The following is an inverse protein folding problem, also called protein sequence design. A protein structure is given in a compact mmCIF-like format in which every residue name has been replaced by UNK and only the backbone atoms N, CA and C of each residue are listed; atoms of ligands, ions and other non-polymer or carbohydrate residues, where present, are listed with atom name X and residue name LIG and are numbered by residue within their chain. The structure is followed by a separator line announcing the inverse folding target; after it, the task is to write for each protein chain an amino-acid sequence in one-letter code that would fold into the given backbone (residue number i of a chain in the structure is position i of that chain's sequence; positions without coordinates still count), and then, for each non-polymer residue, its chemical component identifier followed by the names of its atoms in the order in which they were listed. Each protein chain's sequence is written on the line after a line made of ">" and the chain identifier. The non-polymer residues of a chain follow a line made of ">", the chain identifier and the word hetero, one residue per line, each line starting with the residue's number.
data_IF_060470385401
#
_entry.id   IF_060470385401
#
_cell.length_a   1.000
_cell.length_b   1.000
_cell.length_c   1.000
_cell.angle_alpha   90.00
_cell.angle_beta   90.00
_cell.angle_gamma   90.00
#
_symmetry.space_group_name_H-M   'P 1'
#
loop_
_entity.id
_entity.type
_entity.pdbx_description
1 polymer ?
#
# COMPACT_ATOMS: atom_id res chain seq x y z
N UNK A 1 -18.99 -8.41 -20.04
CA UNK A 1 -18.53 -8.44 -21.21
C UNK A 1 -17.03 -7.44 -21.73
N UNK A 2 -17.03 -6.09 -20.87
CA UNK A 2 -15.90 -5.31 -21.72
C UNK A 2 -14.75 -6.17 -20.90
N UNK A 3 -15.05 -6.17 -19.24
CA UNK A 3 -14.17 -7.38 -18.95
C UNK A 3 -13.63 -8.72 -18.59
N UNK A 4 -14.34 -9.32 -19.57
CA UNK A 4 -14.20 -10.26 -19.87
C UNK A 4 -13.55 -10.34 -21.29
N UNK A 5 -13.40 -9.23 -22.20
CA UNK A 5 -12.89 -9.48 -23.75
C UNK A 5 -11.27 -8.68 -22.93
N UNK A 6 -11.12 -7.85 -22.19
CA UNK A 6 -10.08 -7.34 -21.39
C UNK A 6 -9.17 -8.95 -20.84
N UNK A 7 -9.62 -9.33 -20.51
CA UNK A 7 -8.91 -10.65 -19.52
C UNK A 7 -8.51 -11.50 -21.01
N UNK A 8 -9.19 -11.99 -21.78
CA UNK A 8 -9.11 -12.46 -23.02
C UNK A 8 -7.65 -11.74 -23.58
N UNK A 9 -7.76 -10.74 -23.42
CA UNK A 9 -6.52 -9.89 -24.59
C UNK A 9 -5.64 -9.83 -23.43
N UNK A 10 -5.46 -9.64 -22.13
CA UNK A 10 -4.45 -10.11 -21.52
C UNK A 10 -3.68 -11.30 -21.59
N UNK A 11 -4.64 -12.35 -21.14
CA UNK A 11 -4.18 -13.78 -21.49
C UNK A 11 -3.91 -14.34 -22.69
N UNK A 12 -4.11 -13.94 -23.47
CA UNK A 12 -3.44 -14.29 -24.80
C UNK A 12 -1.68 -13.78 -25.43
N UNK A 13 -1.47 -15.18 -25.82
CA UNK A 13 -0.36 -14.65 -26.59
C UNK A 13 -0.03 -14.09 -27.70
N UNK A 14 0.23 -13.04 -27.81
CA UNK A 14 -0.14 -12.02 -28.74
C UNK A 14 -1.18 -11.66 -29.73
N UNK A 15 -1.84 -11.47 -31.14
CA UNK A 15 -3.06 -11.27 -31.57
C UNK A 15 -3.84 -12.28 -31.44
N UNK A 16 -5.34 -12.09 -31.23
CA UNK A 16 -6.74 -13.22 -30.99
C UNK A 16 -7.51 -12.30 -31.82
N UNK A 17 -7.95 -13.29 -32.67
CA UNK A 17 -8.85 -13.05 -33.63
C UNK A 17 -10.34 -12.50 -33.23
N UNK A 18 -11.10 -11.04 -33.21
CA UNK A 18 -12.67 -11.13 -33.52
C UNK A 18 -13.25 -12.37 -33.56
N UNK A 19 -13.37 -13.23 -34.57
CA UNK A 19 -14.07 -14.36 -34.62
C UNK A 19 -13.80 -15.34 -33.29
N UNK A 20 -12.55 -15.17 -32.42
CA UNK A 20 -12.22 -16.59 -31.54
C UNK A 20 -12.80 -15.80 -30.36
N UNK A 21 -12.81 -14.28 -30.20
CA UNK A 21 -13.51 -14.03 -29.03
C UNK A 21 -15.10 -14.11 -28.84
N UNK A 22 -15.60 -13.72 -30.24
CA UNK A 22 -16.86 -13.64 -30.53
C UNK A 22 -17.58 -15.10 -30.20
N UNK A 23 -16.63 -16.38 -30.55
CA UNK A 23 -17.06 -17.96 -30.44
C UNK A 23 -16.87 -17.68 -28.57
N UNK A 24 -16.23 -17.72 -28.29
CA UNK A 24 -15.09 -17.79 -26.37
C UNK A 24 -16.38 -16.82 -25.72
N UNK A 25 -17.28 -16.18 -26.22
CA UNK A 25 -18.21 -14.87 -25.49
C UNK A 25 -19.43 -15.32 -25.90
N UNK A 26 -19.74 -16.46 -26.89
CA UNK A 26 -20.87 -16.06 -27.63
C UNK A 26 -21.80 -15.33 -27.94
N UNK A 27 -21.07 -13.87 -28.57
CA UNK A 27 -21.72 -12.49 -28.95
C UNK A 27 -21.14 -12.22 -30.30
N UNK A 28 -21.92 -11.58 -31.04
CA UNK A 28 -21.26 -10.68 -32.57
C UNK A 28 -19.98 -10.33 -32.68
N UNK A 29 -19.00 -10.90 -33.55
CA UNK A 29 -18.30 -9.71 -34.00
C UNK A 29 -18.32 -8.27 -34.53
N UNK A 30 -19.38 -7.94 -34.44
CA UNK A 30 -19.89 -6.10 -34.57
C UNK A 30 -19.99 -5.82 -33.40
N UNK A 31 -20.52 -6.48 -32.13
CA UNK A 31 -20.12 -6.44 -30.43
C UNK A 31 -19.63 -6.73 -30.16
N UNK A 32 -18.15 -7.53 -30.74
CA UNK A 32 -16.65 -7.26 -30.00
C UNK A 32 -15.93 -5.95 -30.58
N UNK A 33 -16.33 -5.58 -31.67
CA UNK A 33 -15.64 -4.05 -32.31
C UNK A 33 -16.12 -2.95 -31.33
N UNK A 34 -17.74 -2.99 -31.30
CA UNK A 34 -18.13 -2.17 -30.39
C UNK A 34 -17.50 -1.98 -29.48
N UNK A 35 -17.26 -2.86 -28.53
CA UNK A 35 -16.46 -2.58 -26.92
C UNK A 35 -14.87 -2.51 -27.19
N UNK A 36 -14.28 -3.21 -28.17
CA UNK A 36 -12.83 -2.78 -28.63
C UNK A 36 -12.71 -1.35 -28.17
N UNK A 37 -13.91 -0.61 -29.47
CA UNK A 37 -13.89 0.68 -28.97
C UNK A 37 -13.75 1.28 -28.04
N UNK A 38 -15.10 1.21 -27.39
CA UNK A 38 -15.01 1.34 -25.92
C UNK A 38 -14.29 1.13 -25.23
N UNK A 39 -13.22 0.21 -25.11
CA UNK A 39 -12.26 0.17 -24.22
C UNK A 39 -11.02 1.18 -25.08
N UNK A 40 -11.17 1.58 -25.92
CA UNK A 40 -10.08 2.15 -26.66
C UNK A 40 -10.07 3.64 -25.95
N UNK A 41 -11.55 3.96 -26.40
CA UNK A 41 -12.15 5.61 -25.99
C UNK A 41 -11.73 5.51 -24.17
N UNK A 42 -12.02 4.66 -23.03
CA UNK A 42 -11.90 4.34 -21.85
C UNK A 42 -10.34 4.31 -21.63
N UNK A 43 -9.16 4.32 -22.51
CA UNK A 43 -7.70 4.73 -22.77
C UNK A 43 -6.96 3.11 -22.64
N UNK A 44 -7.52 2.12 -22.97
CA UNK A 44 -6.69 1.36 -23.73
C UNK A 44 -6.31 1.19 -24.96
N UNK A 45 -4.56 0.89 -25.09
CA UNK A 45 -4.09 1.18 -25.98
C UNK A 45 -4.28 -0.41 -26.73
N UNK A 46 -5.40 -0.35 -27.46
CA UNK A 46 -5.74 -1.81 -28.16
C UNK A 46 -4.65 -1.90 -29.60
N UNK A 47 -4.14 -2.39 -30.29
CA UNK A 47 -3.48 -2.36 -31.60
C UNK A 47 -5.28 -3.52 -32.47
N UNK A 48 -5.14 -3.00 -33.75
CA UNK A 48 -5.56 -3.93 -34.73
C UNK A 48 -5.40 -3.97 -36.07
N UNK A 49 -4.79 -5.74 -36.55
CA UNK A 49 -4.44 -5.54 -37.55
C UNK A 49 -5.17 -7.00 -38.31
N UNK A 50 -5.60 -6.28 -39.81
CA UNK A 50 -6.10 -7.05 -40.47
C UNK A 50 -5.50 -8.57 -40.86
N UNK A 51 -6.36 -9.63 -40.42
CA UNK A 51 -6.47 -10.72 -40.59
C UNK A 51 -5.69 -11.70 -39.29
N UNK A 52 -5.10 -10.66 -38.27
CA UNK A 52 -4.71 -11.53 -37.07
C UNK A 52 -5.70 -10.90 -35.63
N UNK A 53 -6.57 -9.96 -35.88
CA UNK A 53 -7.59 -9.76 -34.73
C UNK A 53 -6.45 -8.47 -34.29
N UNK A 54 -7.00 -8.65 -32.66
CA UNK A 54 -6.63 -7.50 -31.97
C UNK A 54 -5.89 -8.01 -30.50
N UNK A 55 -4.85 -7.10 -30.25
CA UNK A 55 -3.51 -7.17 -29.02
C UNK A 55 -3.47 -5.73 -28.37
N UNK A 56 -3.53 -6.36 -26.80
CA UNK A 56 -3.49 -5.26 -25.77
C UNK A 56 -1.99 -4.59 -25.88
N UNK A 57 -1.75 -3.27 -26.29
CA UNK A 57 -0.51 -3.00 -25.89
C UNK A 57 -0.32 -2.35 -24.92
N UNK A 58 -0.95 -1.32 -24.07
CA UNK A 58 -0.97 -1.52 -22.75
C UNK A 58 -2.10 -0.75 -22.52
N UNK A 59 -2.34 -0.53 -20.63
CA UNK A 59 -3.84 -0.76 -20.32
C UNK A 59 -4.01 0.83 -19.69
N UNK A 60 -4.65 1.88 -19.35
CA UNK A 60 -4.54 2.76 -18.79
C UNK A 60 -4.50 2.48 -16.98
N UNK A 61 -3.59 3.38 -16.43
CA UNK A 61 -3.14 3.17 -15.58
C UNK A 61 -4.80 3.74 -13.91
N UNK A 62 -5.89 3.02 -14.40
CA UNK A 62 -7.01 2.97 -13.96
C UNK A 62 -7.16 1.83 -12.64
N UNK A 63 -7.24 2.73 -11.75
CA UNK A 63 -7.50 0.90 -10.58
C UNK A 63 -8.83 -0.08 -11.22
N UNK A 64 -8.90 -0.88 -11.01
CA UNK A 64 -10.19 -1.69 -11.12
C UNK A 64 -10.37 -3.07 -10.73
N UNK A 65 -11.18 -3.64 -9.64
CA UNK A 65 -10.90 -4.84 -9.10
C UNK A 65 -10.56 -5.81 -10.08
N UNK A 66 -10.89 -6.15 -11.32
CA UNK A 66 -10.70 -6.50 -12.20
C UNK A 66 -8.79 -6.95 -12.35
N UNK A 67 -8.34 -5.47 -12.45
CA UNK A 67 -6.89 -5.58 -12.71
C UNK A 67 -6.37 -5.77 -11.35
N UNK A 68 -6.99 -5.67 -10.17
CA UNK A 68 -6.01 -5.79 -9.00
C UNK A 68 -6.43 -7.48 -8.63
N UNK A 69 -7.47 -8.00 -8.96
CA UNK A 69 -7.86 -9.46 -8.38
C UNK A 69 -6.92 -10.55 -9.39
N UNK A 70 -6.53 -9.87 -10.71
CA UNK A 70 -5.52 -10.77 -11.57
C UNK A 70 -4.45 -11.37 -11.30
N UNK A 71 -3.75 -10.47 -10.25
CA UNK A 71 -2.58 -10.72 -9.50
C UNK A 71 -2.76 -10.96 -8.27
N UNK A 72 -3.74 -11.02 -7.37
CA UNK A 72 -4.27 -11.32 -6.31
C UNK A 72 -3.79 -12.91 -5.93
N UNK A 73 -3.18 -13.22 -4.61
CA UNK A 73 -2.91 -14.82 -4.07
C UNK A 73 -3.38 -15.00 -2.86
N UNK A 74 -3.77 -13.59 -2.33
CA UNK A 74 -4.35 -13.75 -1.22
C UNK A 74 -6.42 -14.78 -0.85
N UNK A 75 -5.63 -15.23 0.07
CA UNK A 75 -6.92 -16.09 1.07
C UNK A 75 -8.19 -15.52 1.14
N UNK A 76 -7.80 -13.79 1.94
CA UNK A 76 -9.16 -13.34 2.63
C UNK A 76 -8.88 -12.09 2.23
N UNK A 77 -7.45 -11.08 2.11
CA UNK A 77 -7.38 -9.70 2.18
C UNK A 77 -8.05 -9.15 0.60
N UNK A 78 -8.38 -8.21 0.21
CA UNK A 78 -8.57 -7.85 -1.55
C UNK A 78 -9.73 -8.42 -2.37
N UNK A 79 -10.37 -9.70 -1.14
CA UNK A 79 -11.35 -10.47 -1.98
C UNK A 79 -13.15 -9.38 -2.33
N UNK A 80 -12.47 -8.57 -1.23
CA UNK A 80 -13.82 -7.40 -1.19
C UNK A 80 -13.04 -6.04 -1.20
N UNK A 81 -13.33 -5.79 -2.45
CA UNK A 81 -12.71 -4.51 -2.88
C UNK A 81 -13.88 -3.34 -3.00
N UNK A 82 -13.42 -2.00 -2.59
CA UNK A 82 -14.08 -1.23 -2.75
C UNK A 82 -13.63 -0.06 -3.30
N UNK A 83 -13.71 0.53 -4.78
CA UNK A 83 -13.24 1.46 -5.30
C UNK A 83 -13.90 2.52 -5.32
N UNK A 84 -13.30 3.65 -5.22
CA UNK A 84 -13.66 5.32 -5.19
C UNK A 84 -13.31 5.98 -5.46
N UNK A 85 -13.88 7.12 -7.07
CA UNK A 85 -13.16 7.83 -7.61
C UNK A 85 -12.59 9.44 -7.16
N UNK A 86 -13.36 9.51 -5.85
CA UNK A 86 -13.30 10.37 -4.77
C UNK A 86 -13.64 9.88 -3.33
N UNK A 87 -13.13 10.35 -2.34
CA UNK A 87 -13.33 10.39 -0.71
C UNK A 87 -12.61 11.49 0.17
N UNK A 88 -13.09 11.73 1.26
CA UNK A 88 -12.38 12.46 2.37
C UNK A 88 -11.71 11.51 2.92
N UNK A 89 -11.67 10.12 3.06
CA UNK A 89 -10.03 9.33 3.29
C UNK A 89 -10.70 8.17 3.56
N UNK A 90 -9.87 7.27 3.12
CA UNK A 90 -10.28 5.64 3.06
C UNK A 90 -10.47 5.09 4.78
N UNK A 91 -9.81 5.77 5.49
CA UNK A 91 -9.32 5.53 6.60
C UNK A 91 -11.06 4.99 7.14
N UNK A 92 -11.74 6.52 6.62
CA UNK A 92 -13.09 6.99 7.31
C UNK A 92 -14.33 5.52 6.62
N UNK A 93 -14.25 5.08 5.40
CA UNK A 93 -14.94 4.34 4.56
C UNK A 93 -14.78 2.76 5.19
N UNK A 94 -13.43 3.05 5.21
CA UNK A 94 -13.27 1.20 6.25
C UNK A 94 -14.21 1.30 7.46
N UNK A 95 -13.95 2.36 8.26
CA UNK A 95 -14.79 2.47 9.80
C UNK A 95 -16.34 2.67 9.82
N UNK A 96 -16.18 3.26 8.57
CA UNK A 96 -18.32 3.60 8.05
C UNK A 96 -18.68 1.94 7.67
N UNK A 97 -18.01 1.12 7.15
CA UNK A 97 -18.19 -0.10 6.93
C UNK A 97 -18.01 -1.31 7.47
N UNK A 98 -17.47 -1.37 8.80
CA UNK A 98 -16.83 -1.93 9.93
C UNK A 98 -17.67 -3.62 10.40
N UNK A 99 -18.88 -3.45 9.31
CA UNK A 99 -19.64 -4.94 9.25
C UNK A 99 -19.11 -5.54 7.64
N UNK A 100 -18.27 -4.78 6.92
CA UNK A 100 -17.26 -5.79 5.82
C UNK A 100 -16.90 -7.12 6.13
N UNK A 101 -16.64 -7.71 5.17
CA UNK A 101 -15.63 -8.99 5.81
C UNK A 101 -14.20 -8.60 6.05
N UNK A 102 -13.61 -9.44 7.09
CA UNK A 102 -12.53 -8.95 7.13
C UNK A 102 -11.33 -8.95 6.01
N UNK A 103 -10.14 -8.80 5.76
CA UNK A 103 -9.40 -8.27 4.63
C UNK A 103 -10.53 -7.19 3.57
N UNK A 104 -11.31 -6.82 3.85
CA UNK A 104 -11.91 -5.44 2.81
C UNK A 104 -11.23 -4.27 2.37
N UNK A 105 -11.13 -4.30 1.36
CA UNK A 105 -9.69 -3.06 1.05
C UNK A 105 -10.71 -1.91 0.30
N UNK A 106 -10.42 -0.56 0.81
CA UNK A 106 -11.09 0.75 0.61
C UNK A 106 -9.89 1.41 0.15
N UNK A 107 -10.37 1.68 -1.70
CA UNK A 107 -9.29 2.38 -2.19
C UNK A 107 -9.61 3.29 -2.99
N UNK A 108 -9.13 4.46 -3.28
CA UNK A 108 -9.55 6.16 -3.59
C UNK A 108 -8.63 6.53 -4.65
N UNK A 109 -9.22 7.13 -6.04
CA UNK A 109 -8.12 7.64 -7.00
C UNK A 109 -7.57 9.24 -5.98
N UNK A 110 -8.80 9.73 -5.40
CA UNK A 110 -8.28 10.47 -4.80
C UNK A 110 -8.90 10.86 -3.52
N UNK A 111 -7.89 11.23 -2.39
CA UNK A 111 -8.75 11.63 -1.00
C UNK A 111 -8.79 12.88 -0.67
N UNK A 112 -9.54 13.87 -0.52
CA UNK A 112 -9.60 15.40 -0.14
C UNK A 112 -9.35 15.88 0.99
N UNK A 113 -9.25 14.93 2.15
CA UNK A 113 -8.92 15.21 3.65
C UNK A 113 -8.07 14.07 4.01
N UNK A 114 -7.07 13.48 3.26
CA UNK A 114 -6.09 12.27 3.59
C UNK A 114 -5.44 12.86 4.60
N UNK A 115 -5.02 11.70 5.73
CA UNK A 115 -4.69 11.80 7.29
C UNK A 115 -3.51 11.23 7.24
N UNK A 116 -2.59 11.55 7.75
CA UNK A 116 -1.29 10.84 8.55
C UNK A 116 -1.11 10.87 9.83
N UNK A 117 -0.44 10.33 10.62
CA UNK A 117 -0.15 10.70 11.43
C UNK A 117 -0.26 11.99 12.24
N UNK A 118 -0.87 12.15 13.71
CA UNK A 118 -0.97 13.13 14.66
C UNK A 118 -1.61 14.34 14.07
N UNK A 119 -2.73 14.31 12.74
CA UNK A 119 -3.39 15.22 12.15
C UNK A 119 -3.16 16.14 11.09
N UNK A 120 -1.53 15.37 10.86
CA UNK A 120 -0.55 15.91 9.63
C UNK A 120 -1.86 15.46 8.49
N UNK A 121 -1.93 16.63 7.44
CA UNK A 121 -2.31 16.11 6.25
C UNK A 121 -1.50 14.91 4.78
N UNK A 122 -2.67 14.51 4.00
CA UNK A 122 -1.85 13.79 3.50
C UNK A 122 -2.25 14.10 2.22
N UNK A 123 -1.11 14.27 1.39
CA UNK A 123 -1.87 14.65 -0.39
C UNK A 123 -2.06 13.38 -0.92
N UNK A 124 -3.32 13.36 -1.67
CA UNK A 124 -3.99 12.32 -2.31
C UNK A 124 -4.14 12.31 -3.80
N UNK A 125 -3.26 12.79 -4.86
CA UNK A 125 -4.29 13.50 -5.97
C UNK A 125 -4.36 12.04 -6.69
N UNK A 126 -5.16 12.23 -8.00
CA UNK A 126 -5.48 11.22 -8.54
C UNK A 126 -4.36 10.62 -9.69
N UNK A 127 -4.50 9.34 -10.11
CA UNK A 127 -3.88 8.78 -11.15
C UNK A 127 -2.21 8.61 -10.92
N UNK A 128 -1.67 8.94 -9.31
CA UNK A 128 -0.23 8.89 -9.59
C UNK A 128 0.16 8.11 -8.22
N UNK A 129 -0.67 7.97 -7.17
CA UNK A 129 -0.42 7.21 -5.88
C UNK A 129 -1.58 6.01 -5.57
N UNK A 130 -1.19 5.07 -4.67
CA UNK A 130 -1.83 4.34 -3.96
C UNK A 130 -3.08 4.56 -2.19
N UNK A 131 -3.63 4.99 -2.49
CA UNK A 131 -4.26 5.31 -1.23
C UNK A 131 -5.43 4.35 -0.80
N UNK A 132 -5.11 3.71 0.20
CA UNK A 132 -5.94 2.56 0.70
C UNK A 132 -5.90 2.37 1.77
N UNK A 133 -7.02 1.74 2.33
CA UNK A 133 -6.78 0.94 3.56
C UNK A 133 -7.38 -0.21 3.76
N UNK A 134 -7.05 -1.26 5.06
CA UNK A 134 -7.30 -2.44 5.01
C UNK A 134 -8.48 -2.69 6.40
N UNK A 135 -9.14 -3.34 6.39
CA UNK A 135 -10.66 -3.49 7.52
C UNK A 135 -10.08 -5.12 7.78
N UNK A 136 -9.33 -4.99 9.02
CA UNK A 136 -8.97 -6.27 9.70
C UNK A 136 -9.43 -6.40 10.86
N UNK A 137 -10.49 -7.61 11.42
CA UNK A 137 -10.48 -8.49 12.35
C UNK A 137 -9.96 -9.33 13.24
N UNK A 138 -8.83 -9.02 13.71
CA UNK A 138 -8.10 -10.02 14.29
C UNK A 138 -8.39 -10.41 16.00
N UNK A 139 -8.06 -11.62 16.48
CA UNK A 139 -8.57 -11.55 17.72
C UNK A 139 -7.06 -11.56 18.36
N UNK A 140 -6.86 -10.18 18.94
CA UNK A 140 -5.60 -9.82 19.20
C UNK A 140 -5.40 -8.76 20.56
N UNK A 141 -5.14 -8.42 21.38
CA UNK A 141 -4.87 -7.61 22.72
C UNK A 141 -4.65 -6.03 22.04
N UNK A 142 -5.72 -4.94 22.25
CA UNK A 142 -5.77 -3.85 22.15
C UNK A 142 -3.86 -3.33 22.13
N UNK A 143 -3.01 -4.00 22.92
CA UNK A 143 -1.67 -3.50 23.37
C UNK A 143 -0.94 -3.85 21.62
N UNK A 144 -1.56 -4.84 21.35
CA UNK A 144 -0.49 -5.88 20.35
C UNK A 144 -1.19 -4.94 18.78
N UNK A 145 -2.09 -3.71 18.33
CA UNK A 145 -2.72 -3.14 17.25
C UNK A 145 -1.39 -2.65 16.99
N UNK A 146 -0.31 -2.06 17.53
CA UNK A 146 0.68 -0.93 16.99
C UNK A 146 1.57 -2.32 16.14
N UNK A 147 1.55 -3.60 16.10
CA UNK A 147 2.56 -4.74 15.86
C UNK A 147 1.80 -4.54 13.90
N UNK A 148 0.92 -4.04 13.81
CA UNK A 148 -0.11 -4.37 12.70
C UNK A 148 0.97 -3.49 11.73
N UNK A 149 0.98 -2.04 12.51
CA UNK A 149 1.75 -0.95 11.75
C UNK A 149 2.98 -1.45 11.42
N UNK A 150 3.80 -2.43 11.78
CA UNK A 150 5.01 -2.86 12.02
C UNK A 150 4.87 -3.83 9.93
N UNK A 151 4.10 -5.09 10.50
CA UNK A 151 3.59 -5.74 9.69
C UNK A 151 3.54 -5.02 8.30
N UNK A 152 2.62 -3.97 8.62
CA UNK A 152 2.19 -3.28 7.03
C UNK A 152 3.82 -2.36 6.75
N UNK A 153 4.30 -2.11 7.42
CA UNK A 153 5.86 -1.64 6.91
C UNK A 153 6.71 -2.55 6.62
N UNK A 154 6.91 -3.84 6.92
CA UNK A 154 7.34 -4.73 6.36
C UNK A 154 6.76 -5.24 4.86
N UNK A 155 5.56 -5.21 5.16
CA UNK A 155 4.95 -5.71 3.78
C UNK A 155 4.95 -4.33 2.61
N UNK A 156 4.69 -3.39 2.94
CA UNK A 156 5.40 -2.67 2.06
C UNK A 156 6.49 -2.00 1.32
N UNK A 157 7.25 -2.39 2.46
CA UNK A 157 8.86 -2.53 2.24
C UNK A 157 9.22 -3.55 0.91
N UNK A 158 8.42 -4.76 1.53
CA UNK A 158 8.62 -5.71 0.27
C UNK A 158 7.86 -5.51 -0.83
N UNK A 159 7.11 -5.12 -1.09
CA UNK A 159 6.11 -4.84 -2.35
C UNK A 159 6.59 -3.32 -2.62
N UNK A 160 6.98 -2.37 -2.63
CA UNK A 160 7.88 -1.44 -3.15
C UNK A 160 9.25 -2.12 -3.73
N UNK A 161 10.18 -2.85 -2.97
CA UNK A 161 11.24 -3.16 -3.59
C UNK A 161 12.22 -1.43 -3.14
N UNK A 162 13.11 -1.41 -4.27
CA UNK A 162 13.84 -0.70 -4.59
C UNK A 162 15.10 0.26 -3.46
N UNK A 163 15.37 -0.44 -2.80
CA UNK A 163 16.49 -0.47 -1.17
C UNK A 163 15.43 0.23 -0.32
N UNK A 164 13.97 0.29 -1.09
CA UNK A 164 13.29 0.86 0.16
C UNK A 164 13.49 0.51 1.75
N UNK A 165 13.04 1.28 2.92
CA UNK A 165 13.62 0.89 4.33
C UNK A 165 12.40 1.17 5.07
N UNK A 166 12.52 0.81 6.27
CA UNK A 166 11.60 1.01 7.25
C UNK A 166 11.87 2.62 7.88
N UNK A 167 11.62 3.21 8.49
CA UNK A 167 11.55 4.59 9.50
C UNK A 167 10.51 4.11 10.32
N UNK A 168 10.87 3.22 11.48
CA UNK A 168 10.46 3.09 12.47
C UNK A 168 9.35 4.28 13.30
N UNK A 169 8.37 4.45 13.19
CA UNK A 169 7.42 2.99 13.34
C UNK A 169 6.74 3.02 11.86
N UNK A 170 6.27 3.83 10.71
CA UNK A 170 5.44 3.68 9.92
C UNK A 170 5.08 4.83 9.16
N UNK A 171 6.96 4.70 8.77
CA UNK A 171 7.49 5.07 7.50
C UNK A 171 8.14 4.48 6.46
N UNK A 172 7.62 4.61 5.38
CA UNK A 172 8.68 4.03 4.50
C UNK A 172 9.70 5.39 3.61
N UNK A 173 11.02 4.67 3.83
CA UNK A 173 11.96 5.59 2.53
C UNK A 173 12.63 5.02 1.75
N UNK A 174 13.14 5.73 0.51
CA UNK A 174 14.32 5.71 -0.25
C UNK A 174 15.32 6.66 -0.26
N UNK A 175 16.44 6.18 -0.07
CA UNK A 175 17.13 7.62 0.15
C UNK A 175 17.21 8.29 1.67
N UNK A 176 16.38 8.32 2.41
CA UNK A 176 15.97 9.38 3.35
C UNK A 176 15.21 10.06 2.95
N UNK A 177 14.19 9.88 2.15
CA UNK A 177 13.41 10.41 1.39
C UNK A 177 11.49 9.74 1.84
N UNK A 178 10.72 10.09 2.12
CA UNK A 178 9.55 9.17 2.77
C UNK A 178 8.63 8.96 1.13
N UNK A 179 8.34 8.08 0.98
CA UNK A 179 7.70 6.84 -0.04
C UNK A 179 6.43 6.92 0.09
N UNK A 180 6.64 6.43 1.45
CA UNK A 180 4.92 5.83 2.26
C UNK A 180 4.81 6.05 3.07
N UNK A 181 3.33 6.49 4.00
CA UNK A 181 3.11 6.86 5.11
C UNK A 181 1.57 5.34 5.76
N UNK A 182 2.10 4.96 6.79
CA UNK A 182 1.52 3.94 6.98
C UNK A 182 0.54 4.75 8.58
N UNK A 183 -0.86 4.15 8.97
CA UNK A 183 -2.13 4.95 9.56
C UNK A 183 -2.84 3.77 10.11
N UNK A 184 -2.50 3.23 11.25
CA UNK A 184 -2.92 2.31 12.24
C UNK A 184 -3.98 3.06 13.13
N UNK A 185 -5.68 2.64 12.66
CA UNK A 185 -6.62 3.09 13.97
C UNK A 185 -7.05 2.07 14.28
N UNK A 186 -7.87 2.04 15.59
CA UNK A 186 -8.31 0.81 16.49
C UNK A 186 -10.12 1.10 16.81
N UNK A 187 -11.23 0.60 16.72
CA UNK A 187 -11.97 0.24 17.53
C UNK A 187 -11.82 -0.53 18.25
N UNK A 188 -11.95 -0.64 19.91
CA UNK A 188 -11.62 -1.55 20.16
C UNK A 188 -12.57 -1.04 21.66
N UNK A 189 -13.32 -2.56 22.57
CA UNK A 189 -13.69 -2.27 23.63
C UNK A 189 -12.88 -2.36 25.32
N UNK A 190 -13.17 -2.58 26.01
CA UNK A 190 -11.75 -2.48 26.90
C UNK A 190 -10.30 -4.21 27.40
N UNK A 191 -11.39 -4.90 26.49
CA UNK A 191 -10.57 -6.26 26.58
C UNK A 191 -10.62 -7.29 25.12
N UNK A 192 -11.14 -6.20 24.14
CA UNK A 192 -11.46 -6.95 22.71
C UNK A 192 -11.30 -5.56 21.73
N UNK A 193 -10.44 -6.31 20.62
CA UNK A 193 -10.75 -5.25 19.21
C UNK A 193 -12.10 -5.67 18.58
N UNK A 194 -12.39 -4.54 18.23
CA UNK A 194 -13.77 -4.59 16.96
C UNK A 194 -13.20 -4.82 15.99
N UNK A 195 -12.25 -3.63 16.02
CA UNK A 195 -11.77 -3.63 14.21
C UNK A 195 -10.48 -3.13 14.19
N UNK A 196 -9.94 -3.46 13.19
CA UNK A 196 -8.64 -2.39 12.86
C UNK A 196 -8.66 -1.60 11.28
N UNK A 197 -8.48 -0.70 11.18
CA UNK A 197 -8.15 0.04 10.15
C UNK A 197 -6.39 0.18 9.61
N UNK A 198 -6.18 -0.23 9.00
CA UNK A 198 -4.52 -0.11 8.47
C UNK A 198 -4.99 0.45 6.84
N UNK A 199 -4.89 1.70 7.03
CA UNK A 199 -4.20 2.93 6.16
C UNK A 199 -2.78 2.67 5.07
N UNK A 200 -2.79 3.10 4.43
CA UNK A 200 -1.57 3.25 3.71
C UNK A 200 -1.23 3.88 2.49
N UNK A 201 -0.52 4.80 2.51
CA UNK A 201 -0.31 6.39 1.38
C UNK A 201 1.09 5.56 0.69
N UNK A 202 1.13 5.75 -0.37
CA UNK A 202 2.68 4.89 -1.08
C UNK A 202 2.26 6.22 -2.65
N UNK A 203 3.62 6.87 -2.46
CA UNK A 203 3.90 7.42 -4.09
C UNK A 203 4.33 6.75 -4.82
N UNK A 204 3.80 6.38 -6.02
CA UNK A 204 3.84 5.41 -7.12
C UNK A 204 4.50 6.14 -8.19
N UNK A 205 3.40 6.78 -8.71
CA UNK A 205 3.79 7.67 -10.28
C UNK A 205 4.37 9.42 -10.23
N UNK A 206 4.25 9.69 -8.69
CA UNK A 206 4.35 11.29 -8.90
C UNK A 206 5.71 11.75 -9.26
N UNK A 207 5.44 12.64 -10.33
CA UNK A 207 6.55 13.10 -10.98
C UNK A 207 7.50 14.33 -10.59
N UNK A 208 6.91 14.95 -9.57
CA UNK A 208 7.31 16.27 -8.86
C UNK A 208 6.77 16.26 -7.41
N UNK A 209 7.18 16.79 -6.48
CA UNK A 209 6.32 17.43 -5.57
C UNK A 209 6.90 18.98 -4.88
N UNK A 210 6.22 19.33 -3.91
CA UNK A 210 6.33 21.27 -3.76
C UNK A 210 7.59 20.99 -3.19
N UNK A 211 7.83 22.51 -3.08
CA UNK A 211 9.04 22.71 -3.04
C UNK A 211 9.75 22.36 -1.14
N UNK A 212 8.21 22.62 -0.11
CA UNK A 212 8.50 22.49 0.61
C UNK A 212 8.96 21.17 1.37
N UNK A 213 8.64 20.23 0.41
CA UNK A 213 8.59 18.80 0.75
C UNK A 213 9.40 17.73 -0.35
N UNK A 214 9.99 18.64 -1.17
CA UNK A 214 10.81 18.14 -2.68
C UNK A 214 12.14 17.12 -2.25
N UNK A 215 12.53 18.35 -0.70
CA UNK A 215 13.12 17.12 -0.28
C UNK A 215 13.72 15.85 0.49
N UNK A 216 12.35 15.88 0.89
CA UNK A 216 12.08 14.51 1.95
C UNK A 216 11.03 13.81 1.80
N UNK A 217 10.47 13.91 0.14
CA UNK A 217 9.64 13.28 -0.31
C UNK A 217 10.17 12.70 -1.65
N UNK A 218 9.55 10.85 -2.05
CA UNK A 218 10.25 10.71 -3.25
C UNK A 218 8.66 9.74 -4.09
N UNK A 219 8.92 9.41 -4.74
CA UNK A 219 7.94 8.48 -5.57
C UNK A 219 8.61 6.94 -6.13
N UNK A 220 7.89 6.10 -6.66
CA UNK A 220 8.63 4.64 -7.20
C UNK A 220 9.07 5.31 -8.38
N UNK A 221 8.38 6.33 -9.23
CA UNK A 221 8.80 6.74 -10.38
C UNK A 221 9.71 8.05 -10.69
N UNK A 222 10.23 8.93 -9.07
CA UNK A 222 11.81 9.59 -9.09
C UNK A 222 12.58 8.37 -9.37
N UNK A 223 12.27 7.87 -8.26
CA UNK A 223 13.60 6.87 -7.73
C UNK A 223 14.05 5.13 -8.96
N UNK A 224 13.15 4.99 -10.14
CA UNK A 224 13.16 4.00 -10.75
C UNK A 224 13.32 4.58 -12.48
N UNK A 225 12.74 5.76 -13.03
CA UNK A 225 12.51 6.21 -13.65
C UNK A 225 11.50 6.14 -14.44
N UNK A 226 10.61 5.24 -14.30
CA UNK A 226 9.68 4.76 -15.37
C UNK A 226 8.45 4.82 -14.35
N UNK A 227 7.20 4.80 -14.66
CA UNK A 227 5.88 4.38 -14.49
C UNK A 227 5.86 3.35 -14.04
N UNK A 228 4.42 2.90 -12.75
CA UNK A 228 4.76 1.47 -12.33
C UNK A 228 2.69 1.37 -12.50
N UNK A 229 2.14 0.48 -12.94
CA UNK A 229 0.89 -0.18 -13.12
C UNK A 229 0.74 -0.22 -11.66
N UNK A 230 -0.55 0.56 -11.45
CA UNK A 230 -0.61 0.30 -9.81
C UNK A 230 -2.00 -0.70 -9.11
N UNK A 231 -2.60 -1.31 -10.06
CA UNK A 231 -3.24 -2.65 -9.86
C UNK A 231 -2.70 -3.28 -9.69
N UNK A 232 -1.73 -4.15 -10.59
CA UNK A 232 -0.41 -4.92 -9.98
C UNK A 232 0.38 -4.35 -8.83
N UNK A 233 0.72 -3.38 -8.45
CA UNK A 233 1.40 -2.94 -7.30
C UNK A 233 0.29 -2.88 -5.81
N UNK A 234 -0.64 -2.63 -6.05
CA UNK A 234 -1.58 -3.07 -4.96
C UNK A 234 -1.73 -4.31 -5.06
N UNK A 235 -2.01 -5.44 -6.05
CA UNK A 235 -2.19 -6.82 -5.77
C UNK A 235 -0.77 -7.35 -5.39
N UNK A 236 0.19 -7.08 -5.45
CA UNK A 236 1.39 -7.11 -4.39
C UNK A 236 1.63 -6.62 -3.21
N UNK A 237 1.50 -5.50 -2.98
CA UNK A 237 0.59 -4.95 -1.35
C UNK A 237 0.55 -5.99 -0.78
N UNK A 238 -1.12 -6.56 -1.46
CA UNK A 238 -1.80 -7.15 -0.07
C UNK A 238 -1.65 -8.47 0.27
N UNK A 239 -0.35 -8.83 -1.33
CA UNK A 239 0.26 -10.44 -0.95
C UNK A 239 0.64 -10.43 0.07
N UNK A 240 1.89 -9.55 0.23
CA UNK A 240 3.07 -9.40 0.92
C UNK A 240 2.08 -9.46 2.43
N UNK A 241 1.16 -8.26 2.19
CA UNK A 241 0.66 -7.87 3.77
C UNK A 241 -0.35 -8.91 4.45
N UNK A 242 -0.71 -9.82 3.58
CA UNK A 242 -1.57 -11.47 3.89
C UNK A 242 -0.51 -11.77 4.52
N UNK A 243 0.62 -12.17 3.55
CA UNK A 243 1.64 -13.54 4.32
C UNK A 243 2.48 -12.79 5.77
N UNK A 244 2.56 -11.49 5.43
CA UNK A 244 3.20 -11.37 7.13
C UNK A 244 2.05 -11.07 8.06
N UNK A 245 0.83 -10.85 7.63
CA UNK A 245 0.43 -10.87 9.23
C UNK A 245 -0.48 -11.80 8.87
N UNK A 246 -0.47 -13.15 8.33
CA UNK A 246 -0.66 -14.31 8.65
C UNK A 246 0.55 -15.22 9.50
N UNK A 247 1.80 -14.49 9.28
CA UNK A 247 2.95 -14.83 10.12
C UNK A 247 2.86 -14.03 11.56
N UNK A 248 2.54 -13.17 11.36
CA UNK A 248 2.28 -12.31 12.66
C UNK A 248 0.86 -12.95 13.84
N UNK A 249 -0.09 -13.25 13.32
CA UNK A 249 -1.24 -13.72 14.10
C UNK A 249 -1.13 -15.39 14.58
N UNK A 250 0.25 -16.27 13.84
CA UNK A 250 0.81 -17.53 14.02
C UNK A 250 1.54 -17.26 15.31
N UNK A 251 2.37 -16.74 15.00
CA UNK A 251 3.45 -16.72 15.95
C UNK A 251 4.22 -15.16 16.67
N UNK A 252 2.83 -14.54 16.82
CA UNK A 252 3.32 -12.72 17.43
C UNK A 252 4.31 -11.84 16.24
N UNK A 253 4.94 -10.89 16.65
CA UNK A 253 5.73 -10.12 15.94
C UNK A 253 7.00 -10.80 15.82
N UNK A 254 7.19 -11.66 17.03
CA UNK A 254 8.91 -12.40 16.61
C UNK A 254 8.53 -13.39 15.09
N UNK A 255 7.51 -13.85 14.67
CA UNK A 255 8.03 -14.36 13.56
C UNK A 255 8.70 -13.42 12.29
N UNK A 256 8.37 -12.34 12.54
CA UNK A 256 8.81 -11.43 11.44
C UNK A 256 10.11 -10.25 11.79
N UNK A 257 10.27 -10.23 13.13
CA UNK A 257 11.14 -9.30 13.67
C UNK A 257 12.52 -9.29 13.24
N UNK A 258 13.17 -10.44 12.70
CA UNK A 258 14.22 -10.49 12.03
C UNK A 258 14.31 -9.80 10.81
N UNK A 259 13.40 -10.26 10.38
CA UNK A 259 13.32 -9.85 8.59
C UNK A 259 12.92 -7.99 8.60
N UNK A 260 12.15 -7.51 9.64
CA UNK A 260 11.76 -6.37 10.18
C UNK A 260 12.81 -5.37 10.37
N UNK A 261 13.91 -6.25 11.07
CA UNK A 261 14.84 -4.95 11.95
C UNK A 261 15.87 -5.11 10.29
N UNK A 262 16.15 -6.06 9.58
CA UNK A 262 17.06 -5.87 8.69
C UNK A 262 16.51 -4.85 7.63
N UNK A 263 15.04 -4.35 7.61
CA UNK A 263 14.68 -3.30 6.99
C UNK A 263 14.59 -2.17 7.38
N UNK A 264 15.00 -2.55 8.51
CA UNK A 264 14.71 -0.97 9.40
C UNK A 264 15.84 -0.09 9.62
N UNK A 265 15.41 1.23 8.97
CA UNK A 265 16.60 2.09 8.57
C UNK A 265 17.11 3.03 10.08
N UNK A 266 16.26 2.88 10.81
CA UNK A 266 16.40 3.69 12.01
C UNK A 266 17.24 2.67 12.55
N UNK A 267 17.69 1.30 12.82
CA UNK A 267 19.08 1.05 13.68
C UNK A 267 19.98 1.06 13.24
N UNK A 268 20.44 1.37 14.58
CA UNK A 268 22.46 1.93 14.57
C UNK A 268 22.26 3.42 14.04
N UNK A 269 21.36 4.30 14.22
CA UNK A 269 21.50 5.78 13.86
C UNK A 269 20.97 6.41 15.54
N UNK A 270 21.42 7.67 15.35
CA UNK A 270 21.13 8.81 16.64
C UNK A 270 19.93 9.23 16.00
N UNK A 271 19.31 9.34 17.35
CA UNK A 271 17.48 9.54 16.87
C UNK A 271 17.36 10.71 18.02
N UNK A 272 16.33 11.48 17.89
CA UNK A 272 15.63 12.00 18.60
C UNK A 272 14.02 11.22 18.56
N UNK A 273 14.13 11.05 19.70
CA UNK A 273 12.27 10.82 20.17
C UNK A 273 11.90 11.86 21.17
N UNK A 274 10.52 11.85 20.64
CA UNK A 274 9.56 12.73 21.59
C UNK A 274 8.67 11.79 22.36
N UNK A 275 8.49 11.40 23.58
CA UNK A 275 7.92 10.33 23.92
C UNK A 275 7.90 10.96 25.70
N UNK A 276 6.46 10.96 25.40
CA UNK A 276 5.59 11.11 26.92
C UNK A 276 5.87 12.65 27.40
N UNK A 277 6.04 13.29 26.26
CA UNK A 277 6.43 15.13 25.96
C UNK A 277 7.65 15.43 26.74
N UNK A 278 8.68 14.56 26.64
CA UNK A 278 10.29 14.63 26.33
C UNK A 278 10.48 14.40 25.31
N UNK A 279 11.54 15.19 25.12
CA UNK A 279 12.55 15.02 23.61
C UNK A 279 13.88 14.06 24.37
N UNK A 280 13.77 13.11 23.87
CA UNK A 280 15.07 12.01 24.24
C UNK A 280 15.98 11.93 23.27
N UNK A 281 17.46 11.58 23.40
CA UNK A 281 18.69 11.93 22.32
C UNK A 281 19.17 10.52 22.60
N UNK A 282 19.03 9.07 21.33
CA UNK A 282 20.37 8.48 22.04
C UNK A 282 20.76 7.58 20.72
N UNK A 283 20.71 6.57 20.53
CA UNK A 283 20.92 5.53 19.60
C UNK A 283 20.19 4.26 19.39
N UNK A 284 19.39 4.11 18.39
CA UNK A 284 18.00 3.05 18.56
C UNK A 284 19.01 1.69 18.11
N UNK A 285 19.15 1.40 19.24
CA UNK A 285 19.91 -0.10 19.38
C UNK A 285 19.12 -1.36 18.85
N UNK A 286 17.75 -0.96 19.02
CA UNK A 286 17.16 -2.83 18.88
C UNK A 286 15.43 -2.14 18.83
N UNK A 287 14.64 -3.26 17.82
CA UNK A 287 13.17 -2.98 17.80
C UNK A 287 13.05 -4.34 18.42
N UNK A 288 12.03 -4.29 20.01
CA UNK A 288 11.86 -5.66 20.92
C UNK A 288 10.81 -5.97 20.56
N UNK A 289 10.27 -7.51 21.12
CA UNK A 289 9.57 -8.23 20.47
C UNK A 289 8.03 -7.67 20.95
N UNK A 290 7.98 -6.42 21.56
CA UNK A 290 6.67 -6.01 21.78
C UNK A 290 6.10 -5.09 19.93
N UNK A 291 7.43 -4.44 19.33
CA UNK A 291 7.76 -3.68 18.38
C UNK A 291 8.32 -2.23 18.99
N UNK A 292 8.88 -1.95 20.24
CA UNK A 292 9.13 -0.72 20.95
C UNK A 292 10.50 -0.83 20.47
N UNK A 293 10.50 0.58 19.51
CA UNK A 293 11.69 1.10 20.09
C UNK A 293 13.08 0.91 21.25
N UNK A 294 14.09 0.41 20.83
CA UNK A 294 15.36 0.26 22.40
C UNK A 294 16.17 1.42 21.77
N UNK A 295 16.06 2.64 22.78
CA UNK A 295 17.19 3.64 22.16
C UNK A 295 18.39 3.49 23.44
N UNK A 296 19.25 3.43 23.33
CA UNK A 296 20.40 3.50 24.34
C UNK A 296 20.93 5.31 24.57
N UNK A 297 19.99 5.56 25.74
CA UNK A 297 20.91 7.00 26.17
C UNK A 297 22.08 7.29 26.72
N UNK A 298 21.96 8.24 27.23
CA UNK A 298 23.16 8.29 28.38
C UNK A 298 22.70 7.75 29.93
N UNK A 299 21.47 7.62 30.39
CA UNK A 299 21.04 7.26 31.28
C UNK A 299 20.54 5.52 31.50
N UNK A 300 20.97 5.18 30.24
CA UNK A 300 20.59 3.51 29.94
C UNK A 300 19.45 3.13 28.66
N UNK A 301 19.20 2.28 28.60
CA UNK A 301 18.20 2.03 27.24
C UNK A 301 16.57 2.53 27.91
N UNK A 302 16.31 2.97 27.02
CA UNK A 302 14.51 3.22 26.98
C UNK A 302 13.80 2.85 26.15
N UNK A 303 12.47 2.20 25.99
CA UNK A 303 11.83 1.37 25.23
C UNK A 303 10.72 2.34 24.72
N UNK A 304 10.54 2.71 23.67
CA UNK A 304 9.86 3.74 22.95
C UNK A 304 8.31 2.78 22.25
N UNK A 305 7.04 2.83 22.97
CA UNK A 305 6.18 1.61 22.52
C UNK A 305 5.34 2.84 21.37
N UNK A 306 5.43 3.87 21.55
CA UNK A 306 5.02 5.00 20.82
C UNK A 306 5.25 6.44 20.15
N UNK A 307 5.79 7.32 19.30
CA UNK A 307 5.98 8.35 19.66
C UNK A 307 6.71 9.22 18.00
N UNK A 308 6.90 9.96 18.16
CA UNK A 308 7.78 10.79 16.86
C UNK A 308 9.02 10.48 16.81
N UNK A 309 9.43 9.72 16.18
CA UNK A 309 11.04 9.58 15.83
C UNK A 309 11.58 10.74 14.80
N UNK A 310 12.65 11.26 14.88
CA UNK A 310 13.71 11.99 14.24
C UNK A 310 14.60 10.94 14.04
N UNK A 311 14.89 11.24 12.90
CA UNK A 311 16.76 9.92 12.63
C UNK A 311 17.41 10.81 11.71
N UNK A 312 18.63 11.13 12.14
CA UNK A 312 19.67 11.55 12.03
C UNK A 312 19.81 11.36 10.17
N UNK A 313 20.01 11.95 9.07
CA UNK A 313 20.13 12.17 7.64
C UNK A 313 19.40 11.19 7.32
N UNK A 314 17.70 11.47 7.81
CA UNK A 314 16.53 11.06 7.21
C UNK A 314 15.71 12.30 6.94
N UNK A 315 14.89 12.45 6.01
CA UNK A 315 13.92 14.00 5.80
C UNK A 315 14.82 15.24 6.33
N UNK A 316 16.53 15.06 6.16
CA UNK A 316 16.97 16.64 6.30
C UNK A 316 17.84 16.97 7.89
N UNK A 317 17.40 15.68 8.75
CA UNK A 317 18.78 16.28 9.41
C UNK A 317 19.91 16.29 9.67
N UNK A 318 21.04 17.19 9.82
CA UNK A 318 21.96 17.13 10.44
C UNK A 318 22.18 17.21 11.76
#
# INVERSE_FOLDING_TARGET
>A
MKEEILDILKNADGYISGERISEMLNVSRTAIWKHIKALRESGYKIESVTNKGYRLISSPDIITESGIKSGLTTDFIGHSLFIYDETDTTNNRAKESNTSPDGSVFIAEVQTHGKGSRGRGWTSPRGIGIWHSILLKPEISPLEVSQITLVAGLAVCKAIGLDSMIKWPNDIVIDGKKICGILTEMSAEINMVNYVVCGIGVNVNTESFDDDIADKATSMFIESGHKYVRNELIAKLLNEFEYYYKKFLDGGLSAILDEYKKCCVTLGREVNVIFKNETVRGTAVDVDENGSLAVQTENGIIHVTSGEVSVRGIYGYI
#
